data_IF_505769646944
#
_entry.id   IF_505769646944
#
_cell.length_a   1.000
_cell.length_b   1.000
_cell.length_c   1.000
_cell.angle_alpha   90.00
_cell.angle_beta   90.00
_cell.angle_gamma   90.00
#
_symmetry.space_group_name_H-M   'P 1'
#
loop_
_entity.id
_entity.type
_entity.pdbx_description
1 polymer ?
#
# COMPACT_ATOMS: atom_id res chain seq x y z
N UNK A 1 -6.75 -5.38 -0.87
CA UNK A 1 -5.53 -5.20 -0.23
C UNK A 1 -5.15 -3.72 0.11
N UNK A 2 -4.60 -3.40 1.27
CA UNK A 2 -3.90 -2.52 1.62
C UNK A 2 -1.95 -2.14 1.79
N UNK A 3 -2.34 -1.17 1.31
CA UNK A 3 -0.64 -0.72 0.89
C UNK A 3 -0.32 0.35 1.53
N UNK A 4 1.00 0.37 2.04
CA UNK A 4 1.36 0.90 3.22
C UNK A 4 1.96 2.30 2.64
N UNK A 5 1.64 2.75 0.82
CA UNK A 5 2.60 4.11 0.48
C UNK A 5 3.44 3.61 -0.50
N UNK A 6 3.81 4.78 -0.95
CA UNK A 6 5.41 4.98 -1.73
C UNK A 6 5.44 3.53 -2.69
N UNK A 7 4.40 2.61 -3.29
CA UNK A 7 4.72 1.51 -3.53
C UNK A 7 5.22 1.52 -5.25
N UNK A 8 6.47 0.94 -5.62
CA UNK A 8 7.19 1.03 -6.81
C UNK A 8 6.23 0.56 -7.67
N UNK A 9 6.28 1.93 -8.64
CA UNK A 9 5.83 1.79 -9.98
C UNK A 9 6.91 1.76 -11.02
N UNK A 10 8.34 1.56 -10.88
CA UNK A 10 9.04 2.12 -12.07
C UNK A 10 9.80 0.53 -12.37
N UNK A 11 9.92 -0.55 -11.05
CA UNK A 11 10.25 -1.76 -11.77
C UNK A 11 9.90 -2.75 -12.00
N UNK A 12 9.46 -3.50 -10.55
CA UNK A 12 8.89 -4.84 -10.52
C UNK A 12 7.69 -5.12 -10.26
N UNK A 13 7.23 -3.55 -9.17
CA UNK A 13 5.93 -3.52 -9.48
C UNK A 13 5.31 -4.67 -8.81
N UNK A 14 5.83 -5.27 -7.79
CA UNK A 14 5.07 -6.50 -6.90
C UNK A 14 3.83 -6.51 -6.80
N UNK A 15 3.40 -5.11 -5.88
CA UNK A 15 2.14 -5.10 -5.17
C UNK A 15 1.07 -4.78 -6.08
N UNK A 16 1.67 -3.85 -7.20
CA UNK A 16 0.45 -3.52 -8.18
C UNK A 16 0.36 -5.14 -9.52
N UNK A 17 1.13 -5.44 -9.66
CA UNK A 17 1.26 -7.11 -10.44
C UNK A 17 0.20 -7.91 -9.72
N UNK A 18 0.25 -7.86 -8.59
CA UNK A 18 -0.42 -8.96 -7.35
C UNK A 18 -1.85 -7.97 -7.53
N UNK A 19 -1.95 -6.68 -7.28
CA UNK A 19 -3.20 -6.51 -8.08
C UNK A 19 -4.04 -7.08 -9.13
N UNK A 20 -3.74 -6.44 -9.94
CA UNK A 20 -3.69 -6.58 -11.59
C UNK A 20 -4.47 -8.03 -11.21
N UNK A 21 -3.86 -9.15 -11.05
CA UNK A 21 -4.30 -10.82 -11.00
C UNK A 21 -5.29 -10.73 -10.38
N UNK A 22 -5.16 -10.38 -9.04
CA UNK A 22 -6.51 -10.29 -8.25
C UNK A 22 -7.89 -9.89 -8.99
N UNK A 23 -7.39 -8.37 -9.62
CA UNK A 23 -8.40 -7.83 -10.53
C UNK A 23 -8.96 -8.53 -11.70
N UNK A 24 -8.66 -9.87 -12.18
CA UNK A 24 -8.77 -10.72 -13.10
C UNK A 24 -7.67 -10.26 -14.50
N UNK A 25 -6.08 -10.02 -14.32
CA UNK A 25 -5.22 -9.96 -15.42
C UNK A 25 -5.70 -9.36 -16.59
N UNK A 26 -6.07 -9.48 -17.58
CA UNK A 26 -5.49 -8.98 -18.56
C UNK A 26 -7.80 -8.82 -19.20
N UNK A 27 -8.20 -9.57 -18.11
CA UNK A 27 -10.00 -9.34 -18.25
C UNK A 27 -9.99 -8.37 -17.75
N UNK A 28 -9.22 -7.48 -17.10
CA UNK A 28 -9.52 -6.71 -15.44
C UNK A 28 -10.38 -5.45 -15.93
N UNK A 29 -11.41 -5.45 -15.36
CA UNK A 29 -12.01 -3.77 -15.50
C UNK A 29 -11.51 -2.91 -14.17
N UNK A 30 -10.66 -2.22 -14.34
CA UNK A 30 -10.27 -1.29 -12.76
C UNK A 30 -10.83 0.21 -12.75
N UNK A 31 -11.53 0.36 -11.66
CA UNK A 31 -11.61 1.81 -11.14
C UNK A 31 -11.02 2.20 -10.64
N UNK A 32 -9.90 3.38 -11.24
CA UNK A 32 -9.42 4.25 -10.10
C UNK A 32 -9.80 5.50 -9.52
N UNK A 33 -10.07 5.83 -8.03
CA UNK A 33 -10.34 6.57 -7.43
C UNK A 33 -9.38 7.42 -6.96
N UNK A 34 -9.27 8.76 -7.56
CA UNK A 34 -8.16 9.74 -6.53
C UNK A 34 -8.86 10.58 -5.86
N UNK A 35 -9.72 10.95 -5.64
CA UNK A 35 -10.24 12.03 -4.42
C UNK A 35 -9.54 12.35 -3.49
N UNK A 36 -8.75 11.31 -2.85
CA UNK A 36 -7.41 12.03 -2.07
C UNK A 36 -6.51 12.73 -2.01
N UNK A 37 -5.95 12.60 -3.72
CA UNK A 37 -4.85 13.08 -4.25
C UNK A 37 -4.86 14.48 -4.41
N UNK A 38 -4.09 15.06 -3.92
CA UNK A 38 -3.41 16.41 -4.25
C UNK A 38 -2.69 16.80 -5.68
N UNK A 39 -2.55 15.58 -6.09
CA UNK A 39 -2.13 15.66 -7.41
C UNK A 39 -3.16 15.60 -8.81
N UNK A 40 -3.97 16.22 -8.49
CA UNK A 40 -5.46 16.35 -9.23
C UNK A 40 -5.49 14.93 -10.10
N UNK A 41 -5.76 15.30 -11.71
CA UNK A 41 -5.86 14.25 -12.57
C UNK A 41 -4.80 13.18 -12.73
N UNK A 42 -3.41 14.03 -12.53
CA UNK A 42 -2.49 13.43 -12.90
C UNK A 42 -2.09 12.21 -11.95
N UNK A 43 -2.83 11.83 -10.65
CA UNK A 43 -2.31 10.88 -10.11
C UNK A 43 -3.37 9.73 -10.72
N UNK A 44 -5.03 9.75 -11.30
CA UNK A 44 -5.81 9.18 -11.98
C UNK A 44 -4.46 8.77 -13.29
N UNK A 45 -4.03 9.70 -14.10
CA UNK A 45 -3.23 9.47 -15.04
C UNK A 45 -2.26 8.57 -15.02
N UNK A 46 -1.24 8.87 -14.17
CA UNK A 46 -0.46 7.65 -13.39
C UNK A 46 -0.66 6.13 -13.35
N UNK A 47 -1.65 5.93 -12.83
CA UNK A 47 -2.50 4.65 -12.37
C UNK A 47 -3.16 4.06 -13.49
N UNK A 48 -4.14 5.03 -14.69
CA UNK A 48 -4.28 4.59 -15.76
C UNK A 48 -3.24 3.87 -16.31
N UNK A 49 -2.49 4.60 -16.43
CA UNK A 49 -1.20 4.50 -17.61
C UNK A 49 -0.31 3.00 -17.08
N UNK A 50 -0.20 3.09 -15.61
CA UNK A 50 0.85 1.98 -15.06
C UNK A 50 -0.51 0.32 -15.65
N UNK A 51 -1.87 0.72 -15.28
CA UNK A 51 -2.91 -0.66 -14.82
C UNK A 51 -2.58 -0.86 -16.41
N UNK A 52 -2.81 -0.11 -17.47
CA UNK A 52 -2.85 -0.35 -18.84
C UNK A 52 -1.86 -0.98 -19.68
N UNK A 53 -0.47 -0.46 -18.58
CA UNK A 53 0.85 -0.96 -19.11
C UNK A 53 0.84 -2.21 -18.77
N UNK A 54 0.09 -2.70 -17.94
CA UNK A 54 0.37 -4.38 -17.25
C UNK A 54 -0.94 -4.81 -17.94
N UNK A 55 -1.68 -4.46 -18.31
CA UNK A 55 -3.03 -5.38 -19.35
C UNK A 55 -3.96 -5.83 -19.39
N UNK A 56 -4.19 -4.46 -18.27
CA UNK A 56 -5.69 -4.26 -18.11
C UNK A 56 -6.76 -3.91 -19.10
N UNK A 57 -7.73 -4.29 -19.53
CA UNK A 57 -8.41 -4.27 -20.65
C UNK A 57 -9.33 -3.07 -20.31
N UNK A 58 -9.62 -2.56 -19.16
CA UNK A 58 -10.44 -1.30 -19.07
C UNK A 58 -10.01 -0.36 -17.87
N UNK A 59 -9.36 0.88 -18.01
CA UNK A 59 -9.34 1.72 -16.80
C UNK A 59 -9.65 2.62 -16.49
N UNK A 60 -10.87 2.73 -15.83
CA UNK A 60 -11.55 4.53 -15.96
C UNK A 60 -11.61 5.02 -14.03
N UNK A 61 -11.62 6.44 -14.38
CA UNK A 61 -10.91 7.03 -13.36
C UNK A 61 -12.28 7.90 -12.82
N UNK A 62 -12.01 8.17 -11.62
CA UNK A 62 -13.15 8.78 -10.33
C UNK A 62 -12.65 9.64 -9.93
N UNK A 63 -12.70 11.22 -9.73
CA UNK A 63 -12.12 12.36 -9.20
C UNK A 63 -13.37 13.21 -8.45
N UNK A 64 -14.24 12.77 -7.84
CA UNK A 64 -15.18 13.42 -7.35
C UNK A 64 -14.33 14.19 -6.28
N UNK A 65 -14.78 15.72 -6.08
CA UNK A 65 -14.21 16.68 -5.16
C UNK A 65 -15.10 17.41 -4.48
N UNK A 66 -16.66 16.80 -4.38
CA UNK A 66 -17.77 16.83 -3.46
C UNK A 66 -18.59 16.18 -3.16
N UNK A 67 -18.94 16.00 -2.11
CA UNK A 67 -20.39 14.84 -1.48
C UNK A 67 -21.38 14.90 -2.90
N UNK A 68 -21.86 16.10 -3.54
CA UNK A 68 -22.54 16.06 -4.48
C UNK A 68 -22.41 15.33 -5.59
N UNK A 69 -20.83 15.28 -6.47
CA UNK A 69 -20.52 14.30 -7.40
C UNK A 69 -20.18 12.74 -6.84
N UNK A 70 -19.60 12.87 -5.75
CA UNK A 70 -19.77 11.96 -5.20
C UNK A 70 -21.14 10.74 -4.95
N UNK A 71 -22.40 11.72 -4.98
CA UNK A 71 -23.87 11.51 -4.98
C UNK A 71 -24.41 11.13 -6.33
N UNK A 72 -23.52 11.51 -7.24
CA UNK A 72 -23.97 11.53 -8.53
C UNK A 72 -24.16 9.64 -9.58
N UNK A 73 -25.24 9.68 -9.71
CA UNK A 73 -25.77 8.22 -10.36
C UNK A 73 -24.63 7.87 -11.01
N UNK A 74 -24.13 8.40 -12.01
CA UNK A 74 -23.13 7.75 -13.50
C UNK A 74 -22.03 7.37 -12.34
N UNK A 75 -21.78 8.68 -11.20
CA UNK A 75 -20.25 8.34 -10.87
C UNK A 75 -20.27 6.54 -10.10
N UNK A 76 -21.17 6.69 -9.55
CA UNK A 76 -21.49 5.12 -8.78
C UNK A 76 -21.54 3.56 -9.63
N UNK A 77 -22.05 4.18 -11.09
CA UNK A 77 -22.79 3.22 -12.17
C UNK A 77 -21.29 2.92 -12.91
N UNK A 78 -20.46 3.66 -12.65
CA UNK A 78 -19.06 3.49 -13.35
C UNK A 78 -18.03 2.64 -12.62
N UNK A 79 -18.76 1.80 -11.13
CA UNK A 79 -18.51 1.39 -10.45
C UNK A 79 -18.73 -0.28 -10.98
N UNK A 80 -20.04 -0.25 -11.76
CA UNK A 80 -20.70 -1.47 -12.51
C UNK A 80 -19.52 -2.13 -13.22
N UNK A 81 -19.97 -3.53 -13.06
CA UNK A 81 -18.86 -4.29 -13.22
C UNK A 81 -17.45 -4.39 -13.42
N UNK A 82 -16.84 -3.77 -12.47
CA UNK A 82 -15.36 -3.42 -11.78
C UNK A 82 -15.22 -4.62 -11.21
N UNK A 83 -13.60 -4.72 -11.83
CA UNK A 83 -13.69 -6.22 -11.17
C UNK A 83 -12.01 -5.86 -9.80
N UNK A 84 -11.71 -4.38 -10.28
CA UNK A 84 -10.96 -4.27 -8.82
C UNK A 84 -11.04 -2.48 -9.24
N UNK A 85 -11.05 -2.13 -7.62
CA UNK A 85 -11.13 -0.40 -7.28
C UNK A 85 -10.00 -0.22 -7.02
N UNK A 86 -9.10 0.82 -7.42
CA UNK A 86 -8.10 1.04 -6.42
C UNK A 86 -7.71 2.45 -6.27
N UNK A 87 -7.58 3.07 -4.47
CA UNK A 87 -8.31 4.08 -4.15
C UNK A 87 -6.73 4.82 -3.95
N UNK A 88 -6.15 6.07 -4.20
CA UNK A 88 -5.17 6.59 -3.96
C UNK A 88 -4.69 7.08 -3.22
N UNK A 89 -3.59 7.35 -2.48
CA UNK A 89 -2.91 8.24 -1.58
C UNK A 89 -3.73 9.75 -1.82
N UNK A 90 -2.84 10.52 -0.59
CA UNK A 90 -2.99 12.09 -0.52
C UNK A 90 -3.79 12.12 0.61
N UNK A 91 -4.86 12.89 0.62
CA UNK A 91 -5.83 12.96 2.21
C UNK A 91 -6.81 11.79 2.55
N UNK A 92 -6.64 11.31 3.49
CA UNK A 92 -7.48 10.52 4.01
C UNK A 92 -9.03 10.74 4.76
N UNK A 93 -8.56 12.46 4.64
CA UNK A 93 -10.18 13.11 5.35
C UNK A 93 -10.63 13.82 4.52
N UNK A 94 -10.13 13.72 3.21
CA UNK A 94 -10.73 14.69 2.33
C UNK A 94 -11.77 12.85 1.58
N UNK A 95 -10.65 11.84 1.37
CA UNK A 95 -11.03 10.68 1.18
C UNK A 95 -12.79 10.36 1.56
N UNK A 96 -12.51 10.10 3.22
CA UNK A 96 -13.55 10.05 3.95
C UNK A 96 -14.33 10.77 3.82
N UNK A 97 -14.57 12.20 3.98
CA UNK A 97 -15.60 13.12 3.73
C UNK A 97 -16.66 13.60 2.26
N UNK A 98 -15.50 12.82 1.63
CA UNK A 98 -16.51 13.06 0.38
C UNK A 98 -17.05 11.65 -0.05
N UNK A 99 -16.50 10.72 0.13
CA UNK A 99 -16.99 9.66 -0.69
C UNK A 99 -17.56 8.61 0.76
N UNK A 100 -17.33 8.65 1.59
CA UNK A 100 -17.83 8.26 3.02
C UNK A 100 -19.96 8.47 3.09
N UNK A 101 -20.70 7.35 3.07
CA UNK A 101 -21.66 7.19 3.06
C UNK A 101 -22.86 8.30 2.13
N UNK A 102 -21.33 8.02 0.82
CA UNK A 102 -22.47 8.52 -0.26
C UNK A 102 -22.88 7.40 -1.37
N UNK A 103 -23.28 7.35 -2.54
CA UNK A 103 -23.63 6.21 -3.38
C UNK A 103 -22.47 5.90 -4.19
N UNK A 104 -21.16 6.69 -4.21
CA UNK A 104 -19.92 6.18 -4.79
C UNK A 104 -19.13 5.45 -3.36
N UNK A 105 -19.33 5.64 -2.31
CA UNK A 105 -18.76 4.73 -1.14
C UNK A 105 -19.26 3.46 -1.34
N UNK A 106 -21.09 3.51 -1.07
CA UNK A 106 -21.66 1.91 -1.25
C UNK A 106 -21.56 1.48 -2.43
N UNK A 107 -21.39 2.03 -3.66
CA UNK A 107 -20.84 1.38 -4.51
C UNK A 107 -19.42 0.61 -4.43
N UNK A 108 -18.30 1.19 -3.86
CA UNK A 108 -17.54 0.69 -3.42
C UNK A 108 -17.28 -0.49 -2.49
N UNK A 109 -18.23 -0.57 -1.62
CA UNK A 109 -18.28 -1.42 -0.82
C UNK A 109 -19.39 -2.11 -1.30
N UNK A 110 -20.88 -2.40 -2.51
CA UNK A 110 -21.19 -3.39 -2.99
C UNK A 110 -20.35 -4.24 -4.38
N UNK A 111 -19.16 -3.22 -4.92
CA UNK A 111 -18.30 -4.29 -5.61
C UNK A 111 -17.48 -5.00 -4.93
N UNK A 112 -17.45 -4.71 -4.15
CA UNK A 112 -16.37 -5.93 -2.84
C UNK A 112 -17.29 -6.53 -2.81
N UNK A 113 -18.47 -6.90 -1.84
CA UNK A 113 -18.99 -8.23 -1.83
C UNK A 113 -19.52 -8.76 -2.93
N UNK A 114 -19.82 -8.22 -4.32
CA UNK A 114 -19.57 -8.82 -5.90
C UNK A 114 -18.06 -9.75 -6.00
N UNK A 115 -17.61 -9.67 -4.68
CA UNK A 115 -16.07 -10.11 -5.56
C UNK A 115 -14.57 -9.49 -6.03
N UNK A 116 -14.91 -8.19 -6.44
CA UNK A 116 -14.29 -6.97 -6.52
C UNK A 116 -12.85 -6.68 -5.84
N UNK A 117 -11.86 -6.92 -6.23
CA UNK A 117 -11.14 -6.85 -5.24
C UNK A 117 -10.64 -4.78 -4.87
N UNK A 118 -10.62 -4.59 -4.18
CA UNK A 118 -10.86 -3.37 -3.51
C UNK A 118 -9.13 -3.29 -2.78
N UNK A 119 -8.21 -2.54 -3.38
CA UNK A 119 -6.89 -1.77 -3.03
C UNK A 119 -6.95 -0.43 -3.26
N UNK A 120 -5.82 0.28 -1.64
CA UNK A 120 -5.45 1.47 -1.31
C UNK A 120 -4.34 1.48 -1.28
N UNK A 121 -3.53 2.77 -1.36
CA UNK A 121 -2.31 2.82 -1.04
C UNK A 121 -2.21 4.02 -0.09
N UNK A 122 -1.11 4.34 0.78
CA UNK A 122 -1.14 5.67 1.66
C UNK A 122 -3.10 6.01 2.50
N UNK A 123 -3.36 7.06 1.88
CA UNK A 123 -4.43 7.20 2.70
C UNK A 123 -5.69 6.19 2.25
N UNK A 124 -5.67 5.82 0.67
CA UNK A 124 -7.16 5.07 0.30
C UNK A 124 -6.39 3.51 1.14
N UNK A 125 -5.59 3.39 1.79
CA UNK A 125 -4.85 2.24 2.96
C UNK A 125 -5.25 2.40 4.20
N UNK A 126 -5.75 3.37 4.90
CA UNK A 126 -6.44 3.53 6.07
C UNK A 126 -7.79 3.85 5.96
N UNK A 127 -8.55 4.53 4.71
CA UNK A 127 -9.57 4.10 4.46
C UNK A 127 -10.52 3.02 4.16
N UNK A 128 -9.83 1.59 3.65
CA UNK A 128 -10.01 0.34 3.41
C UNK A 128 -11.11 0.33 4.72
N UNK A 129 -10.40 0.77 5.93
CA UNK A 129 -10.87 -0.02 7.27
C UNK A 129 -11.85 0.97 7.68
N UNK A 130 -12.67 0.11 8.46
CA UNK A 130 -13.60 0.81 10.15
C UNK A 130 -13.40 2.45 10.30
N UNK A 131 -11.97 2.12 11.02
CA UNK A 131 -11.26 2.62 12.13
C UNK A 131 -10.49 3.43 11.25
N UNK A 132 -10.06 4.79 10.33
CA UNK A 132 -9.23 5.07 9.79
C UNK A 132 -8.42 5.62 10.26
N UNK A 133 -7.13 5.80 10.33
CA UNK A 133 -5.95 6.59 11.24
C UNK A 133 -5.86 8.13 10.31
N UNK A 134 -6.91 9.24 10.95
CA UNK A 134 -7.20 10.44 9.94
C UNK A 134 -5.84 11.42 10.28
N UNK A 135 -5.34 11.32 11.08
CA UNK A 135 -4.16 12.17 11.61
C UNK A 135 -3.41 11.31 13.06
N UNK A 136 -1.96 11.61 13.50
CA UNK A 136 -1.39 11.65 14.70
C UNK A 136 0.20 12.05 14.38
N UNK A 137 0.79 12.38 15.92
CA UNK A 137 2.04 12.50 15.82
C UNK A 137 3.15 11.29 15.67
N UNK A 138 4.11 11.56 14.87
CA UNK A 138 5.05 10.37 14.98
C UNK A 138 5.68 10.24 16.71
N UNK A 139 6.65 9.00 16.83
CA UNK A 139 6.98 8.61 18.02
C UNK A 139 6.82 7.33 18.33
N UNK A 140 8.15 7.18 19.47
CA UNK A 140 7.74 5.46 20.07
C UNK A 140 6.63 5.49 21.19
N UNK A 141 6.93 6.29 22.24
CA UNK A 141 5.94 6.42 23.35
C UNK A 141 4.82 6.54 23.00
N UNK A 142 3.96 5.79 23.41
CA UNK A 142 1.90 5.91 23.16
C UNK A 142 1.63 6.93 24.37
N UNK A 143 0.50 8.49 23.90
CA UNK A 143 0.17 8.99 24.26
C UNK A 143 -1.11 9.28 23.70
N UNK A 144 -2.26 9.35 24.80
CA UNK A 144 -3.44 9.36 24.84
C UNK A 144 -3.57 10.68 23.97
N UNK A 145 -3.56 12.00 23.50
CA UNK A 145 -3.90 12.24 22.35
C UNK A 145 -2.63 12.53 20.52
N UNK A 146 -1.98 10.97 20.77
CA UNK A 146 -1.31 11.03 19.50
C UNK A 146 -1.64 10.95 18.11
N UNK A 147 -2.90 10.13 18.41
CA UNK A 147 -3.80 9.78 17.31
C UNK A 147 -5.22 10.47 17.41
N UNK A 148 -5.66 10.68 15.87
CA UNK A 148 -7.13 11.07 15.52
C UNK A 148 -7.76 9.57 14.83
N UNK A 149 -8.56 9.40 14.95
CA UNK A 149 -9.56 8.14 14.20
C UNK A 149 -10.70 9.00 13.37
N UNK A 150 -10.80 8.85 12.20
CA UNK A 150 -12.13 9.03 11.34
C UNK A 150 -12.82 7.51 11.13
N UNK A 151 -14.29 8.01 10.68
CA UNK A 151 -15.15 6.35 9.95
C UNK A 151 -13.94 6.64 8.36
N UNK A 152 -13.47 4.95 7.87
CA UNK A 152 -13.37 4.64 6.42
C UNK A 152 -14.75 3.98 5.87
N UNK A 153 -14.04 3.35 4.95
CA UNK A 153 -15.01 2.57 4.11
C UNK A 153 -15.78 1.52 4.56
N UNK A 154 -15.34 0.85 5.87
CA UNK A 154 -15.76 -0.29 6.61
C UNK A 154 -15.56 -1.83 5.73
N UNK A 155 -14.64 -1.87 4.93
CA UNK A 155 -14.07 -3.08 4.41
C UNK A 155 -13.81 -4.35 4.88
N UNK A 156 -12.89 -3.68 6.14
CA UNK A 156 -12.38 -4.58 7.03
C UNK A 156 -12.69 -4.05 8.72
N UNK A 157 -13.41 -4.46 9.04
CA UNK A 157 -14.05 -4.47 10.32
C UNK A 157 -13.13 -4.98 11.98
N UNK A 158 -12.78 -4.49 12.73
CA UNK A 158 -12.35 -4.68 13.68
C UNK A 158 -10.56 -4.15 13.84
N UNK A 159 -10.05 -3.16 12.32
CA UNK A 159 -9.33 -3.48 12.63
C UNK A 159 -8.51 -1.79 12.44
N UNK A 160 -7.31 -1.50 12.85
CA UNK A 160 -6.85 0.26 12.62
C UNK A 160 -5.82 0.03 11.25
N UNK A 161 -5.79 0.86 10.21
CA UNK A 161 -4.76 0.62 9.58
C UNK A 161 -3.96 1.95 9.45
N UNK A 162 -2.73 1.77 9.53
CA UNK A 162 -1.72 2.72 9.60
C UNK A 162 -0.55 2.54 8.10
N UNK A 163 -0.34 3.83 7.85
CA UNK A 163 0.61 3.44 6.25
C UNK A 163 1.69 4.56 6.79
N UNK A 164 2.94 3.80 6.27
CA UNK A 164 4.35 4.64 5.99
C UNK A 164 4.57 4.54 7.59
N UNK A 165 4.80 3.68 8.26
CA UNK A 165 4.54 2.80 9.30
C UNK A 165 6.08 3.57 10.02
N UNK A 166 7.00 2.32 9.70
CA UNK A 166 8.34 2.53 10.23
C UNK A 166 9.05 4.13 9.48
N UNK A 167 8.93 4.38 8.54
CA UNK A 167 9.58 5.43 7.77
C UNK A 167 8.91 6.98 8.39
N UNK A 168 7.74 6.84 9.58
CA UNK A 168 7.51 7.99 10.01
C UNK A 168 7.63 8.08 11.63
N UNK A 169 8.17 6.77 12.10
CA UNK A 169 8.11 5.80 13.43
C UNK A 169 6.81 6.46 14.11
N UNK A 170 5.81 5.37 13.41
CA UNK A 170 4.33 5.19 13.82
C UNK A 170 3.81 4.43 14.78
N UNK A 171 4.93 3.80 15.54
CA UNK A 171 4.84 2.64 16.46
C UNK A 171 3.75 2.99 17.76
N UNK A 172 4.42 4.59 18.49
CA UNK A 172 3.96 5.12 19.63
C UNK A 172 1.91 5.85 19.20
N UNK A 173 1.91 6.07 18.24
CA UNK A 173 0.57 6.41 17.69
C UNK A 173 -0.35 4.97 17.64
N UNK A 174 0.15 3.89 16.72
CA UNK A 174 -0.95 2.55 16.74
C UNK A 174 -0.94 1.95 17.91
N UNK A 175 0.16 2.32 19.13
CA UNK A 175 -0.21 2.11 20.22
C UNK A 175 -1.04 1.96 20.83
N UNK A 176 -1.05 3.46 20.64
CA UNK A 176 -1.87 4.74 21.62
C UNK A 176 -3.82 4.31 21.21
N UNK A 177 -3.67 3.99 19.52
CA UNK A 177 -5.19 3.85 19.32
C UNK A 177 -5.50 2.45 19.99
N UNK A 178 -4.71 1.20 20.14
CA UNK A 178 -5.10 0.10 20.51
C UNK A 178 -5.63 -0.09 21.44
N UNK A 179 -4.89 0.99 22.55
CA UNK A 179 -4.85 1.05 24.30
C UNK A 179 -5.73 1.59 23.86
N UNK A 180 -6.58 2.75 23.70
CA UNK A 180 -7.30 3.47 23.93
C UNK A 180 -9.20 2.50 23.52
N UNK A 181 -8.65 1.17 22.64
CA UNK A 181 -9.78 -0.05 22.35
C UNK A 181 -8.89 -1.58 21.88
N UNK A 182 -8.89 -1.66 22.98
CA UNK A 182 -7.93 -3.25 22.75
C UNK A 182 -8.53 -4.27 22.35
N UNK A 183 -10.06 -4.06 21.65
CA UNK A 183 -10.65 -5.15 20.88
C UNK A 183 -10.38 -5.06 19.29
N UNK A 184 -9.74 -3.70 19.36
CA UNK A 184 -9.05 -2.98 17.17
C UNK A 184 -7.75 -4.05 17.12
N UNK A 185 -7.44 -4.73 16.73
CA UNK A 185 -6.23 -4.71 15.73
C UNK A 185 -5.65 -4.01 15.14
N UNK A 186 -4.08 -3.75 15.49
CA UNK A 186 -3.33 -2.51 15.18
C UNK A 186 -2.44 -3.11 13.83
N UNK A 187 -2.60 -2.88 12.63
CA UNK A 187 -2.38 -2.79 11.52
C UNK A 187 -0.81 -1.98 11.02
N UNK A 188 0.20 -1.34 11.35
CA UNK A 188 1.66 -0.89 10.67
C UNK A 188 1.91 -1.11 9.34
N UNK A 189 1.59 -0.80 8.05
CA UNK A 189 2.34 -0.65 7.10
C UNK A 189 3.29 -0.03 6.48
N UNK A 190 4.47 -0.61 5.98
CA UNK A 190 5.77 -0.31 5.73
C UNK A 190 5.58 0.42 3.93
N UNK A 191 5.77 1.33 4.10
CA UNK A 191 6.41 1.75 2.38
C UNK A 191 6.74 0.21 1.71
N UNK A 192 6.17 0.56 0.18
CA UNK A 192 6.24 -0.78 -0.55
C UNK A 192 6.00 -1.89 0.20
N UNK A 193 4.92 -2.23 0.88
CA UNK A 193 4.62 -3.28 1.58
C UNK A 193 2.81 -3.12 1.58
N UNK A 194 2.12 -4.39 1.47
CA UNK A 194 0.94 -4.80 1.23
C UNK A 194 0.32 -6.18 1.92
N UNK A 195 -0.55 -5.38 2.46
CA UNK A 195 -1.52 -7.06 3.17
C UNK A 195 -2.84 -7.16 2.16
N UNK A 196 -2.60 -8.46 1.28
CA UNK A 196 -3.70 -9.38 1.12
C UNK A 196 -4.48 -9.99 1.75
N UNK A 197 -5.39 -9.26 1.71
CA UNK A 197 -6.63 -10.23 3.13
C UNK A 197 -7.75 -10.82 2.51
N UNK A 198 -7.71 -11.85 2.21
CA UNK A 198 -8.28 -12.98 1.78
C UNK A 198 -9.87 -13.06 2.40
N UNK A 199 -10.72 -13.76 1.27
CA UNK A 199 -12.28 -14.19 2.37
C UNK A 199 -12.34 -14.88 3.38
N UNK A 200 -11.13 -15.40 3.72
CA UNK A 200 -11.14 -16.48 4.68
C UNK A 200 -10.45 -15.95 6.32
N UNK A 201 -10.23 -14.36 6.37
CA UNK A 201 -9.98 -13.54 6.99
C UNK A 201 -8.13 -13.34 7.24
N UNK A 202 -7.55 -14.72 6.12
CA UNK A 202 -6.12 -14.37 6.22
C UNK A 202 -5.60 -13.59 5.39
N UNK A 203 -4.71 -12.46 6.38
CA UNK A 203 -3.76 -11.72 5.53
C UNK A 203 -2.21 -12.81 5.02
N UNK A 204 -1.62 -12.16 4.33
CA UNK A 204 -0.80 -12.27 3.43
C UNK A 204 0.05 -11.21 3.63
N UNK A 205 0.97 -11.67 3.87
CA UNK A 205 2.58 -9.98 3.58
C UNK A 205 2.97 -9.99 2.11
N UNK A 206 3.22 -9.07 1.51
CA UNK A 206 3.85 -9.01 0.15
C UNK A 206 4.79 -7.79 -0.05
N UNK A 207 5.28 -7.36 -0.64
CA UNK A 207 6.59 -6.20 -1.14
C UNK A 207 7.62 -6.11 -0.16
N UNK A 208 8.25 -4.87 0.17
CA UNK A 208 9.72 -4.62 0.37
C UNK A 208 10.29 -4.83 2.47
N UNK A 209 9.13 -4.09 2.61
CA UNK A 209 9.04 -3.86 4.41
C UNK A 209 8.52 -5.03 5.03
N UNK A 210 7.98 -4.49 5.76
CA UNK A 210 7.36 -5.70 6.74
C UNK A 210 5.54 -5.17 7.14
N UNK A 211 5.00 -6.07 7.73
CA UNK A 211 3.94 -5.28 8.91
C UNK A 211 3.85 -5.20 9.83
N UNK A 212 3.63 -4.47 10.45
CA UNK A 212 3.45 -4.93 12.34
C UNK A 212 1.92 -5.25 12.49
N UNK A 213 1.82 -6.02 13.64
CA UNK A 213 0.21 -6.09 13.90
C UNK A 213 0.48 -5.62 15.67
N UNK A 214 -0.17 -5.41 16.04
CA UNK A 214 -0.44 -4.60 17.37
C UNK A 214 -1.88 -5.12 18.12
N UNK A 215 -1.37 -6.21 18.63
CA UNK A 215 -2.61 -6.86 19.29
C UNK A 215 -2.60 -6.82 20.74
N UNK A 216 -4.24 -5.85 20.88
CA UNK A 216 -4.44 -5.66 22.61
C UNK A 216 -5.25 -6.99 23.52
N UNK A 217 -5.58 -7.84 22.87
CA UNK A 217 -6.20 -9.11 23.28
C UNK A 217 -6.11 -9.67 24.65
N UNK A 218 -4.49 -9.12 25.17
CA UNK A 218 -3.85 -9.23 26.70
C UNK A 218 -3.49 -7.66 27.35
N UNK A 219 -3.71 -6.94 26.48
CA UNK A 219 -3.32 -5.88 26.79
C UNK A 219 -3.93 -4.84 28.48
N UNK A 220 -3.07 -4.76 29.42
CA UNK A 220 -3.69 -3.80 30.31
C UNK A 220 -2.80 -1.99 30.47
N UNK A 221 -3.76 -1.45 30.35
CA UNK A 221 -3.66 0.21 30.72
C UNK A 221 -4.47 0.85 30.98
N UNK A 222 -3.75 2.18 31.53
CA UNK A 222 -4.00 2.92 31.74
C UNK A 222 -4.88 4.18 30.92
N UNK A 223 -5.07 4.05 29.65
CA UNK A 223 -5.52 5.05 28.71
C UNK A 223 -6.56 5.81 29.29
N UNK A 224 -7.56 5.11 29.58
CA UNK A 224 -9.08 6.44 30.67
C UNK A 224 -8.44 7.63 31.77
N UNK A 225 -7.33 7.28 32.02
CA UNK A 225 -6.69 8.24 32.69
C UNK A 225 -5.73 9.23 32.66
N UNK A 226 -5.04 8.71 31.16
CA UNK A 226 -4.31 9.44 30.81
C UNK A 226 -5.23 10.46 30.44
N UNK A 227 -4.38 12.14 30.46
CA UNK A 227 -4.69 13.18 29.86
C UNK A 227 -3.65 13.95 28.75
N UNK A 228 -3.95 14.95 27.77
CA UNK A 228 -3.62 15.22 26.77
C UNK A 228 -2.32 14.55 26.70
N UNK A 229 -1.00 15.56 26.95
CA UNK A 229 0.11 14.52 25.61
C UNK A 229 1.01 13.72 26.76
N UNK A 230 0.41 13.30 27.85
CA UNK A 230 1.05 12.00 28.82
C UNK A 230 1.07 10.94 28.33
N UNK A 231 2.25 10.27 28.61
CA UNK A 231 2.22 8.77 28.21
C UNK A 231 1.43 8.38 28.77
N UNK A 232 0.97 6.55 28.54
CA UNK A 232 -0.21 5.64 28.63
C UNK A 232 1.17 4.49 28.98
N UNK A 233 0.25 3.68 30.15
CA UNK A 233 1.03 2.84 30.63
C UNK A 233 -0.14 1.93 29.38
N UNK A 234 1.05 1.03 28.63
CA UNK A 234 0.78 -0.17 28.29
C UNK A 234 1.71 -1.46 28.46
N UNK A 235 1.13 -2.80 28.64
CA UNK A 235 1.41 -3.56 29.32
C UNK A 235 0.93 -4.66 28.73
N UNK A 236 1.06 -6.20 28.17
CA UNK A 236 0.97 -7.09 27.43
C UNK A 236 0.27 -6.87 26.08
N UNK A 237 0.72 -5.87 25.48
CA UNK A 237 1.00 -5.62 24.33
C UNK A 237 1.40 -6.89 23.15
N UNK A 238 1.04 -7.59 22.48
CA UNK A 238 1.44 -8.93 21.53
C UNK A 238 1.85 -7.97 19.97
N UNK A 239 3.14 -7.95 19.59
CA UNK A 239 3.56 -7.57 18.42
C UNK A 239 4.29 -8.40 17.55
N UNK A 240 3.31 -8.81 16.35
CA UNK A 240 3.99 -9.21 15.53
C UNK A 240 4.97 -8.48 14.45
N UNK A 241 5.95 -8.49 13.63
CA UNK A 241 6.13 -8.32 12.85
C UNK A 241 6.80 -9.03 11.39
N UNK A 242 5.78 -9.07 10.43
CA UNK A 242 5.36 -10.06 9.55
C UNK A 242 5.85 -9.20 8.33
N UNK A 243 7.40 -10.31 7.90
CA UNK A 243 7.81 -9.55 6.25
C UNK A 243 7.40 -10.24 5.57
N UNK A 244 7.14 -10.18 3.94
CA UNK A 244 6.77 -10.54 2.97
C UNK A 244 6.90 -12.28 2.82
N UNK A 245 6.03 -12.49 2.69
CA UNK A 245 5.80 -14.41 2.27
C UNK A 245 4.96 -14.82 3.99
N UNK A 246 4.89 -14.24 4.74
CA UNK A 246 3.90 -14.88 6.21
C UNK A 246 2.51 -14.28 5.66
N UNK A 247 2.04 -14.79 6.52
CA UNK A 247 0.28 -15.04 6.94
C UNK A 247 0.04 -15.54 8.05
N UNK A 248 -0.93 -14.25 8.36
CA UNK A 248 -1.68 -14.22 10.09
C UNK A 248 -3.22 -14.68 9.44
N UNK A 249 -3.65 -15.30 10.86
CA UNK A 249 -5.16 -15.21 10.53
C UNK A 249 -5.69 -14.05 11.47
N UNK A 250 -6.88 -13.23 11.15
CA UNK A 250 -7.36 -12.14 11.49
C UNK A 250 -8.23 -12.17 12.71
N UNK A 251 -8.75 -13.72 12.94
CA UNK A 251 -9.86 -13.92 13.75
C UNK A 251 -9.37 -14.84 14.96
N UNK A 252 -8.21 -15.20 14.82
CA UNK A 252 -7.52 -16.07 15.29
C UNK A 252 -6.40 -15.30 16.39
N UNK A 253 -5.92 -14.37 15.49
CA UNK A 253 -4.89 -13.74 15.81
C UNK A 253 -3.67 -14.46 16.37
N UNK A 254 -3.20 -15.32 15.43
CA UNK A 254 -2.29 -16.23 14.83
C UNK A 254 -1.30 -16.46 14.02
N UNK A 255 -0.07 -16.46 14.24
CA UNK A 255 0.50 -17.21 12.87
C UNK A 255 0.17 -18.15 11.93
N UNK A 256 0.11 -18.07 10.96
CA UNK A 256 -0.58 -19.39 9.86
C UNK A 256 1.23 -20.02 9.37
N UNK A 257 0.94 -21.12 9.00
CA UNK A 257 2.13 -21.81 8.43
C UNK A 257 2.56 -20.90 7.12
N UNK A 258 4.36 -20.79 7.44
CA UNK A 258 4.55 -20.20 6.03
C UNK A 258 4.53 -21.36 4.98
N UNK A 259 4.05 -20.59 3.59
CA UNK A 259 3.95 -21.14 2.38
C UNK A 259 5.33 -21.68 1.92
N UNK A 260 6.48 -22.44 2.53
CA UNK A 260 7.81 -22.65 2.03
C UNK A 260 7.76 -24.37 2.17
N UNK A 261 7.47 -24.78 0.64
CA UNK A 261 7.79 -25.68 -0.17
C UNK A 261 8.23 -25.01 -1.56
N UNK A 262 7.53 -24.44 -2.06
CA UNK A 262 7.87 -24.33 -3.31
C UNK A 262 8.41 -22.88 -3.67
N UNK A 263 8.37 -22.17 -3.06
CA UNK A 263 8.69 -20.92 -2.88
C UNK A 263 10.23 -20.39 -3.06
N UNK A 264 11.20 -20.87 -2.22
CA UNK A 264 12.28 -20.83 -2.22
C UNK A 264 13.50 -21.38 -3.39
N UNK A 265 12.78 -22.18 -4.02
CA UNK A 265 13.47 -22.57 -5.57
C UNK A 265 13.49 -21.52 -6.22
N UNK A 266 12.24 -20.87 -6.47
CA UNK A 266 12.06 -19.87 -7.08
C UNK A 266 12.85 -18.39 -6.97
N UNK A 267 12.61 -18.00 -5.66
CA UNK A 267 13.36 -17.02 -5.30
C UNK A 267 15.09 -16.97 -5.03
N UNK A 268 15.87 -18.19 -5.24
CA UNK A 268 17.04 -18.60 -5.59
C UNK A 268 17.18 -18.35 -6.59
N UNK A 269 16.65 -18.67 -8.03
CA UNK A 269 16.66 -19.00 -9.19
C UNK A 269 16.42 -16.95 -9.77
N UNK A 270 15.73 -16.50 -9.30
CA UNK A 270 15.22 -15.41 -9.24
C UNK A 270 16.62 -14.15 -9.24
N UNK A 271 17.19 -14.33 -7.94
CA UNK A 271 18.11 -13.70 -7.48
C UNK A 271 19.34 -14.34 -8.08
N UNK A 272 19.52 -15.82 -8.80
CA UNK A 272 20.69 -15.72 -9.70
C UNK A 272 20.66 -15.38 -10.75
N UNK A 273 19.45 -15.10 -11.16
CA UNK A 273 19.39 -14.37 -12.51
C UNK A 273 19.17 -12.75 -12.47
N UNK A 274 18.69 -12.31 -11.36
CA UNK A 274 19.33 -10.93 -11.07
C UNK A 274 21.00 -10.50 -10.87
N UNK A 275 21.36 -11.38 -10.54
CA UNK A 275 22.91 -11.41 -10.35
C UNK A 275 23.73 -11.41 -11.98
N UNK A 276 23.28 -12.34 -12.50
CA UNK A 276 23.50 -12.83 -13.94
C UNK A 276 23.54 -11.16 -15.27
N UNK A 277 22.14 -10.74 -14.90
CA UNK A 277 22.07 -9.67 -15.77
C UNK A 277 22.54 -9.07 -15.15
N UNK A 278 23.02 -8.28 -13.64
CA UNK A 278 23.29 -7.20 -13.34
C UNK A 278 25.06 -7.63 -14.37
N UNK A 279 25.95 -8.62 -13.73
CA UNK A 279 26.83 -8.91 -14.49
C UNK A 279 27.03 -8.24 -15.56
N UNK A 280 26.15 -9.35 -16.45
CA UNK A 280 26.16 -8.59 -18.65
C UNK A 280 25.78 -7.31 -18.59
N UNK A 281 24.97 -6.48 -17.91
CA UNK A 281 25.10 -5.18 -18.12
C UNK A 281 26.50 -4.67 -17.55
N UNK A 282 27.07 -4.75 -16.26
CA UNK A 282 28.53 -4.20 -16.04
C UNK A 282 29.38 -4.32 -17.25
N UNK A 283 29.56 -5.98 -17.99
CA UNK A 283 31.05 -5.87 -18.92
C UNK A 283 29.75 -5.52 -20.26
N UNK A 284 29.01 -5.04 -20.60
CA UNK A 284 28.74 -4.60 -22.03
C UNK A 284 28.91 -2.91 -21.42
N UNK A 285 28.59 -2.27 -20.38
CA UNK A 285 29.48 -1.06 -19.91
C UNK A 285 30.91 -0.86 -19.92
N UNK A 286 31.16 -1.65 -19.76
CA UNK A 286 32.75 -1.98 -20.07
C UNK A 286 33.43 -1.56 -20.96
N UNK A 287 32.64 -2.86 -22.34
CA UNK A 287 33.01 -2.54 -23.54
C UNK A 287 32.75 -1.75 -24.15
N UNK A 288 31.43 -0.78 -24.03
CA UNK A 288 31.53 0.67 -24.30
C UNK A 288 32.78 1.72 -23.59
N UNK A 289 32.53 1.35 -22.62
CA UNK A 289 33.65 2.37 -22.35
C UNK A 289 35.10 2.48 -23.06
N UNK A 290 35.24 1.34 -23.62
CA UNK A 290 37.21 0.81 -24.33
C UNK A 290 36.53 1.86 -25.38
N UNK A 291 35.59 1.48 -26.11
CA UNK A 291 35.51 2.26 -27.52
C UNK A 291 36.04 3.66 -27.89
N UNK A 292 34.77 4.42 -26.36
CA UNK A 292 35.15 5.40 -26.67
C UNK A 292 36.70 5.94 -26.45
N UNK A 293 37.57 5.50 -25.58
CA UNK A 293 38.81 5.33 -25.57
C UNK A 293 39.76 5.69 -26.97
N UNK A 294 39.39 4.50 -27.56
CA UNK A 294 39.58 4.41 -28.83
C UNK A 294 39.69 5.10 -29.72
N UNK A 295 38.32 6.11 -29.63
CA UNK A 295 38.14 6.90 -30.60
C UNK A 295 38.44 8.32 -30.05
N UNK A 296 38.72 8.59 -28.78
CA UNK A 296 39.31 9.80 -28.23
C UNK A 296 40.82 9.85 -28.74
N UNK A 297 41.42 9.20 -28.84
CA UNK A 297 42.93 8.29 -28.87
C UNK A 297 42.95 9.14 -30.63
N UNK A 298 42.09 8.24 -31.42
CA UNK A 298 42.23 8.49 -32.92
C UNK A 298 42.01 10.55 -33.33
N UNK A 299 40.71 10.60 -32.40
CA UNK A 299 40.90 12.25 -32.69
C UNK A 299 41.63 12.99 -32.40
N UNK A 300 42.62 12.85 -31.50
CA UNK A 300 43.56 13.46 -31.17
C UNK A 300 45.00 13.57 -32.06
N UNK A 301 45.35 12.18 -32.39
CA UNK A 301 46.42 11.81 -33.37
C UNK A 301 46.29 12.38 -34.89
N UNK A 302 44.68 12.74 -35.74
CA UNK A 302 44.54 13.30 -36.72
C UNK A 302 44.38 14.87 -36.32
N UNK A 303 44.07 15.37 -35.05
CA UNK A 303 43.99 16.66 -35.05
C UNK A 303 45.96 17.20 -34.72
N UNK A 304 46.77 16.36 -34.55
CA UNK A 304 47.66 16.63 -34.22
C UNK A 304 48.66 16.82 -35.68
N UNK A 305 48.06 15.30 -36.48
CA UNK A 305 49.01 15.58 -37.96
C UNK A 305 48.36 16.45 -38.60
N UNK A 306 47.37 16.95 -38.17
CA UNK A 306 46.45 18.12 -39.19
C UNK A 306 47.01 19.75 -38.79
N UNK A 307 48.07 19.68 -37.97
CA UNK A 307 48.98 20.83 -37.68
C UNK A 307 50.47 21.01 -38.21
N UNK A 308 50.99 19.70 -38.62
CA UNK A 308 52.26 20.15 -39.07
C UNK A 308 52.09 20.28 -40.63
#
# INVERSE_FOLDING_TARGET
MIIGGAEDKLKDKIILARFVKLAGGSGASVVVVSTASSLGEEATDLYRLLLRGMGVARVTGLRPLTRDQANDLDIAMALEGATGIFLTGGNQLRLSLVVGGTRLGQAIVDAHLRGAVVAGTSAGASAVSSHMMAFGASGATPKHRMAQMSAGLGLLQGIVVDQHFEQRTRLGRLLSVVAQSPSLLGLGLDEDTAAVVHHDNSLEVIGRGAITIVDGSLMVTDAFQAKGHRPMMVSGAILHSLPSGFRFDLDSRSLLPHLSEVSDRGRRLAESAGKRLHRLARAVAAEGADSFVVERKRRRKDEEEASE
#
